data_IF_069470522163
#
_entry.id   IF_069470522163
#
_cell.length_a   1.000
_cell.length_b   1.000
_cell.length_c   1.000
_cell.angle_alpha   90.00
_cell.angle_beta   90.00
_cell.angle_gamma   90.00
#
_symmetry.space_group_name_H-M   'P 1'
#
loop_
_entity.id
_entity.type
_entity.pdbx_description
1 polymer ?
#
# COMPACT_ATOMS: atom_id res chain seq x y z
N UNK A 1 -16.59 -10.20 0.62
CA UNK A 1 -16.17 -8.89 -0.54
C UNK A 1 -15.98 -7.87 0.15
N UNK A 2 -14.94 -7.28 -0.55
CA UNK A 2 -14.62 -5.95 -0.44
C UNK A 2 -15.30 -5.36 -1.62
N UNK A 3 -16.18 -3.86 -0.25
CA UNK A 3 -16.78 -3.31 -1.21
C UNK A 3 -16.99 -1.75 -0.24
N UNK A 4 -17.51 -0.59 -1.00
CA UNK A 4 -17.10 0.72 -1.00
C UNK A 4 -17.40 1.24 0.43
N UNK A 5 -18.52 -0.04 0.97
CA UNK A 5 -19.16 0.17 2.57
C UNK A 5 -17.98 0.12 3.55
N UNK A 6 -17.21 -0.48 3.22
CA UNK A 6 -15.69 -0.81 4.22
C UNK A 6 -14.53 -0.25 4.00
N UNK A 7 -13.88 0.13 5.21
CA UNK A 7 -12.87 0.70 5.46
C UNK A 7 -11.94 -0.67 5.60
N UNK A 8 -10.60 -0.58 5.18
CA UNK A 8 -9.97 -1.90 5.39
C UNK A 8 -8.58 -1.41 6.15
N UNK A 9 -7.85 -2.00 7.27
CA UNK A 9 -6.56 -1.73 7.87
C UNK A 9 -5.48 -2.55 7.13
N UNK A 10 -4.73 -2.65 6.60
CA UNK A 10 -3.99 -3.73 6.46
C UNK A 10 -2.82 -3.64 7.42
N UNK A 11 -2.47 -4.76 8.32
CA UNK A 11 -1.75 -4.67 9.73
C UNK A 11 -0.10 -5.16 9.22
N UNK A 12 0.34 -5.91 7.97
CA UNK A 12 1.38 -5.85 7.22
C UNK A 12 2.06 -3.89 7.07
N UNK A 13 3.30 -4.34 7.57
CA UNK A 13 4.38 -3.31 7.31
C UNK A 13 4.94 -3.30 5.93
N UNK A 14 4.77 -4.37 4.90
CA UNK A 14 4.82 -4.46 3.50
C UNK A 14 4.39 -4.14 2.60
N UNK A 15 2.97 -3.11 2.95
CA UNK A 15 1.83 -2.89 1.72
C UNK A 15 2.20 -2.64 0.56
N UNK A 16 3.60 -1.62 0.20
CA UNK A 16 3.89 -1.51 -1.08
C UNK A 16 4.29 -2.67 -2.01
N UNK A 17 4.32 -3.95 -1.63
CA UNK A 17 4.59 -5.27 -2.10
C UNK A 17 3.45 -5.64 -2.57
N UNK A 18 1.98 -5.33 -2.45
CA UNK A 18 0.91 -6.13 -2.34
C UNK A 18 0.76 -5.48 -4.09
N UNK A 19 0.20 -6.40 -4.98
CA UNK A 19 -0.60 -5.83 -6.23
C UNK A 19 -2.24 -5.31 -5.88
N UNK A 20 -2.52 -4.47 -5.65
CA UNK A 20 -3.81 -3.87 -5.58
C UNK A 20 -4.39 -3.32 -6.63
N UNK A 21 -3.73 -3.41 -8.06
CA UNK A 21 -4.37 -2.99 -9.27
C UNK A 21 -5.61 -3.18 -9.05
N UNK A 22 -6.23 -4.52 -8.80
CA UNK A 22 -7.70 -5.10 -8.95
C UNK A 22 -9.10 -4.97 -8.10
N UNK A 23 -7.87 -3.50 -7.17
CA UNK A 23 -9.06 -3.10 -5.81
C UNK A 23 -8.96 -1.53 -6.41
N UNK A 24 -8.66 -0.85 -7.39
CA UNK A 24 -8.15 0.52 -7.79
C UNK A 24 -10.05 0.28 -8.30
N UNK A 25 -10.26 1.65 -8.59
CA UNK A 25 -11.77 2.48 -8.69
C UNK A 25 -12.72 1.63 -8.03
N UNK A 26 -13.17 0.94 -7.05
CA UNK A 26 -14.00 -0.05 -6.53
C UNK A 26 -14.61 0.95 -5.13
N UNK A 27 -14.47 1.79 -4.59
CA UNK A 27 -14.41 3.16 -3.65
C UNK A 27 -14.28 2.61 -2.33
N UNK A 28 -13.51 1.75 -2.03
CA UNK A 28 -13.00 1.35 -0.45
C UNK A 28 -11.85 1.78 -0.57
N UNK A 29 -11.64 2.50 1.13
CA UNK A 29 -10.28 3.50 1.38
C UNK A 29 -9.54 2.05 2.24
N UNK A 30 -8.02 1.58 1.48
CA UNK A 30 -7.36 0.72 2.06
C UNK A 30 -6.36 1.86 2.83
N UNK A 31 -5.90 1.64 4.24
CA UNK A 31 -4.87 2.10 4.59
C UNK A 31 -3.99 0.88 5.44
N UNK A 32 -2.66 1.36 4.88
CA UNK A 32 -1.45 0.15 5.51
C UNK A 32 -0.51 0.97 6.03
N UNK A 33 0.83 0.07 6.18
CA UNK A 33 1.74 0.73 6.89
C UNK A 33 2.86 0.24 6.20
N UNK A 34 3.59 1.14 5.90
CA UNK A 34 5.36 0.79 5.02
C UNK A 34 6.18 1.29 5.90
N UNK A 35 7.63 0.00 6.36
CA UNK A 35 8.79 0.30 6.51
C UNK A 35 9.54 1.21 5.93
N UNK A 36 9.70 0.73 4.22
CA UNK A 36 10.56 1.55 3.52
C UNK A 36 10.07 2.99 3.39
N UNK A 37 11.02 4.14 3.60
CA UNK A 37 10.72 5.46 2.94
C UNK A 37 11.32 5.52 1.99
N UNK A 38 10.50 5.59 0.96
CA UNK A 38 11.38 5.99 -1.18
C UNK A 38 11.48 7.15 -1.10
N UNK A 39 11.26 7.92 -0.01
CA UNK A 39 11.74 9.94 0.00
C UNK A 39 12.88 10.35 0.96
N UNK A 40 13.48 8.89 1.28
CA UNK A 40 14.57 8.81 1.84
C UNK A 40 15.95 8.86 1.01
N UNK A 41 16.87 10.05 1.53
CA UNK A 41 17.58 10.37 0.79
C UNK A 41 18.98 9.23 0.37
N UNK A 42 19.03 8.38 -0.70
CA UNK A 42 19.82 7.33 -0.82
C UNK A 42 18.73 6.39 -1.10
N UNK A 43 17.54 5.97 -1.06
CA UNK A 43 16.28 5.11 -1.43
C UNK A 43 17.26 4.73 -2.95
N UNK A 44 17.25 5.74 -3.82
CA UNK A 44 17.31 5.59 -5.46
C UNK A 44 18.41 4.51 -5.90
N UNK A 45 19.68 5.29 -4.82
CA UNK A 45 20.60 3.84 -4.94
C UNK A 45 21.03 2.52 -4.34
N UNK A 46 19.89 2.23 -3.58
CA UNK A 46 19.55 0.54 -3.11
C UNK A 46 18.66 0.31 -4.22
N UNK A 47 17.96 0.95 -5.10
CA UNK A 47 16.77 0.21 -5.84
C UNK A 47 17.76 -0.35 -7.27
N UNK A 48 18.59 0.20 -7.45
CA UNK A 48 19.61 0.02 -8.48
C UNK A 48 20.32 -1.26 -8.89
#
# INVERSE_FOLDING_TARGET
MLTEYYNYVITTLDVHTINLEDFQYIGTNITGFRIVDEDASGFQEIVQ
#
